data_IF_877585317283
#
_entry.id   IF_877585317283
#
_cell.length_a   1.000
_cell.length_b   1.000
_cell.length_c   1.000
_cell.angle_alpha   90.00
_cell.angle_beta   90.00
_cell.angle_gamma   90.00
#
_symmetry.space_group_name_H-M   'P 1'
#
loop_
_entity.id
_entity.type
_entity.pdbx_description
1 polymer ?
#
# COMPACT_ATOMS: atom_id res chain seq x y z
N UNK A 1 -16.55 -6.33 23.98
CA UNK A 1 -16.42 -5.89 22.88
C UNK A 1 -15.15 -4.51 23.87
N UNK A 2 -14.59 -3.73 23.90
CA UNK A 2 -13.74 -3.42 25.27
C UNK A 2 -12.36 -3.66 24.50
N UNK A 3 -11.97 -5.16 24.49
CA UNK A 3 -10.59 -5.25 24.27
C UNK A 3 -10.37 -5.17 22.83
N UNK A 4 -11.78 -5.73 21.60
CA UNK A 4 -11.61 -5.38 20.38
C UNK A 4 -11.17 -4.21 19.88
N UNK A 5 -11.43 -2.76 20.48
CA UNK A 5 -12.08 -1.65 20.50
C UNK A 5 -10.37 -1.21 20.77
N UNK A 6 -9.90 -1.52 21.83
CA UNK A 6 -8.39 -1.27 22.38
C UNK A 6 -7.60 -1.97 21.26
N UNK A 7 -7.47 -3.19 20.70
CA UNK A 7 -6.90 -4.03 19.66
C UNK A 7 -6.80 -3.45 18.29
N UNK A 8 -8.74 -2.34 17.91
CA UNK A 8 -8.20 -1.62 16.72
C UNK A 8 -7.71 -0.36 16.97
N UNK A 9 -7.56 0.44 17.81
CA UNK A 9 -6.55 1.10 18.35
C UNK A 9 -5.34 1.13 18.13
N UNK A 10 -4.88 0.08 18.75
CA UNK A 10 -2.91 -0.36 18.73
C UNK A 10 -2.86 -0.45 17.09
N UNK A 11 -3.50 -1.09 16.05
CA UNK A 11 -3.77 -1.35 15.33
C UNK A 11 -3.64 -0.39 14.41
N UNK A 12 -4.51 1.20 14.45
CA UNK A 12 -4.00 2.11 13.74
C UNK A 12 -2.87 2.95 14.31
N UNK A 13 -2.09 2.98 15.24
CA UNK A 13 -1.16 3.13 15.76
C UNK A 13 0.01 2.71 15.28
N UNK A 14 -0.12 1.45 14.98
CA UNK A 14 1.08 0.37 14.54
C UNK A 14 0.95 0.71 12.89
N UNK A 15 -0.18 0.83 12.09
CA UNK A 15 0.04 1.40 10.97
C UNK A 15 1.00 2.54 10.52
N UNK A 16 1.14 3.24 11.26
CA UNK A 16 2.39 4.41 11.44
C UNK A 16 3.93 4.37 11.61
N UNK A 17 3.95 3.09 11.97
CA UNK A 17 4.78 2.88 12.37
C UNK A 17 5.63 1.70 11.20
N UNK A 18 4.72 0.52 10.98
CA UNK A 18 5.10 -0.15 10.61
C UNK A 18 3.95 -1.02 9.34
N UNK A 19 3.51 -1.53 8.30
CA UNK A 19 2.35 -1.41 7.66
C UNK A 19 2.07 -3.27 7.86
N UNK A 20 3.05 -4.11 7.88
CA UNK A 20 3.27 -4.91 8.29
C UNK A 20 2.40 -5.99 9.67
N UNK A 21 2.54 -4.84 10.42
CA UNK A 21 1.64 -5.15 11.58
C UNK A 21 0.17 -5.52 10.90
N UNK A 22 -0.55 -4.59 9.84
CA UNK A 22 -1.59 -5.18 9.53
C UNK A 22 -1.64 -7.13 9.28
N UNK A 23 -0.50 -7.90 9.31
CA UNK A 23 -0.63 -9.33 9.43
C UNK A 23 -0.78 -9.98 10.56
N UNK A 24 -1.32 -9.34 11.61
CA UNK A 24 -1.65 -9.76 12.63
C UNK A 24 -3.24 -9.88 12.88
N UNK A 25 -3.92 -9.54 11.69
CA UNK A 25 -5.32 -9.09 11.49
C UNK A 25 -6.07 -10.48 11.37
N UNK A 26 -5.52 -11.54 10.55
CA UNK A 26 -5.64 -12.80 10.41
C UNK A 26 -6.20 -14.13 11.89
N UNK A 27 -4.68 -14.00 12.95
CA UNK A 27 -4.68 -14.09 13.86
C UNK A 27 -5.22 -14.03 15.19
N UNK A 28 -5.91 -12.13 15.15
CA UNK A 28 -7.20 -11.65 16.20
C UNK A 28 -8.31 -12.04 15.59
N UNK A 29 -8.04 -12.44 14.45
CA UNK A 29 -9.89 -12.81 13.94
C UNK A 29 -10.11 -14.27 14.19
N UNK A 30 -9.23 -15.23 14.30
CA UNK A 30 -8.78 -16.53 14.13
C UNK A 30 -9.06 -16.83 15.42
N UNK A 31 -8.62 -15.87 16.65
CA UNK A 31 -8.55 -15.93 18.15
C UNK A 31 -10.01 -15.70 18.76
N UNK A 32 -10.25 -15.07 18.28
CA UNK A 32 -11.86 -14.14 18.11
C UNK A 32 -13.06 -15.37 17.59
N UNK A 33 -12.81 -16.10 16.56
CA UNK A 33 -13.81 -17.40 16.28
C UNK A 33 -13.69 -18.50 17.26
N UNK A 34 -12.42 -18.47 17.36
CA UNK A 34 -12.32 -19.85 18.23
C UNK A 34 -13.05 -19.56 19.96
N UNK A 35 -13.00 -18.46 20.38
CA UNK A 35 -13.39 -17.81 21.33
C UNK A 35 -14.58 -17.76 21.56
N UNK A 36 -15.64 -17.47 20.26
CA UNK A 36 -16.93 -17.32 20.41
C UNK A 36 -17.89 -18.14 19.53
N UNK A 37 -16.92 -19.59 18.74
CA UNK A 37 -17.58 -20.60 18.54
C UNK A 37 -17.18 -22.37 19.27
N UNK A 38 -18.04 -22.63 20.06
CA UNK A 38 -17.09 -23.38 20.76
C UNK A 38 -17.18 -25.02 19.93
N UNK A 39 -18.06 -25.74 18.45
CA UNK A 39 -17.34 -26.17 17.56
C UNK A 39 -16.38 -25.54 16.08
N UNK A 40 -15.64 -26.34 16.15
CA UNK A 40 -14.95 -25.71 14.70
C UNK A 40 -15.24 -26.41 13.74
N UNK A 41 -15.85 -25.23 12.85
CA UNK A 41 -15.57 -26.27 11.15
C UNK A 41 -14.78 -25.48 10.33
N UNK A 42 -14.16 -26.27 9.60
CA UNK A 42 -13.09 -25.77 7.90
C UNK A 42 -13.73 -24.69 7.54
N UNK A 43 -15.18 -24.80 7.17
CA UNK A 43 -16.08 -23.96 6.43
C UNK A 43 -15.88 -22.59 7.55
N UNK A 44 -15.96 -22.32 8.83
CA UNK A 44 -15.49 -21.14 9.85
C UNK A 44 -14.44 -20.59 9.93
N UNK A 45 -13.38 -21.76 10.02
CA UNK A 45 -12.34 -20.98 9.42
C UNK A 45 -11.55 -20.78 8.41
N UNK A 46 -12.07 -20.75 7.12
CA UNK A 46 -11.66 -20.52 5.99
C UNK A 46 -12.19 -19.20 5.25
N UNK A 47 -13.65 -19.19 6.50
CA UNK A 47 -14.51 -17.84 6.23
C UNK A 47 -13.58 -16.41 7.25
N UNK A 48 -13.02 -17.18 8.26
CA UNK A 48 -12.37 -16.32 9.25
C UNK A 48 -11.00 -15.70 8.42
N UNK A 49 -10.63 -16.65 7.50
CA UNK A 49 -9.44 -16.28 6.75
C UNK A 49 -9.91 -15.09 5.82
N UNK A 50 -10.76 -15.94 5.19
CA UNK A 50 -11.41 -14.52 3.86
C UNK A 50 -11.28 -13.11 4.83
N UNK A 51 -12.58 -13.76 5.76
CA UNK A 51 -12.89 -11.59 6.44
C UNK A 51 -11.57 -11.17 6.80
N UNK A 52 -10.44 -11.66 7.17
CA UNK A 52 -9.34 -11.21 7.82
C UNK A 52 -8.51 -10.42 6.52
N UNK A 53 -8.79 -11.37 5.49
CA UNK A 53 -7.93 -10.96 4.09
C UNK A 53 -9.16 -9.86 3.72
N UNK A 54 -10.31 -9.71 3.14
CA UNK A 54 -11.02 -8.83 2.98
C UNK A 54 -10.87 -7.34 4.44
N UNK A 55 -10.87 -7.49 5.32
CA UNK A 55 -9.92 -6.44 5.98
C UNK A 55 -9.04 -5.81 6.01
N UNK A 56 -7.94 -6.80 5.64
CA UNK A 56 -6.29 -5.86 4.90
C UNK A 56 -6.73 -5.35 3.72
N UNK A 57 -7.42 -5.93 2.71
CA UNK A 57 -7.02 -5.21 1.48
C UNK A 57 -8.60 -4.13 1.73
N UNK A 58 -9.44 -3.95 2.89
CA UNK A 58 -9.90 -2.49 2.51
C UNK A 58 -9.32 -1.65 3.63
N UNK A 59 -8.31 -2.26 4.24
CA UNK A 59 -7.25 -0.70 5.06
C UNK A 59 -6.56 -0.29 4.22
N UNK A 60 -5.61 -1.55 3.29
CA UNK A 60 -4.38 -0.75 2.99
C UNK A 60 -5.15 0.07 1.15
N UNK A 61 -6.08 -0.51 0.69
CA UNK A 61 -6.37 -0.43 -0.89
C UNK A 61 -7.56 1.00 -0.75
N UNK A 62 -8.39 0.74 0.18
CA UNK A 62 -9.72 2.02 0.46
C UNK A 62 -9.05 2.93 1.67
N UNK A 63 -8.84 2.35 2.92
CA UNK A 63 -8.82 3.43 4.02
C UNK A 63 -7.89 4.06 3.51
N UNK A 64 -6.42 3.86 3.72
CA UNK A 64 -5.24 4.84 3.57
C UNK A 64 -5.63 5.71 2.53
N UNK A 65 -5.09 4.92 1.38
CA UNK A 65 -5.65 5.82 0.27
C UNK A 65 -6.38 6.78 0.48
N UNK A 66 -8.00 6.20 0.79
CA UNK A 66 -8.95 7.25 0.89
C UNK A 66 -8.83 8.08 1.69
N UNK A 67 -8.55 7.71 2.92
CA UNK A 67 -7.97 9.46 3.80
C UNK A 67 -7.04 10.72 3.30
N UNK A 68 -5.90 9.98 2.61
CA UNK A 68 -5.39 10.90 1.84
C UNK A 68 -5.73 11.47 1.17
N UNK A 69 -6.27 10.77 -0.32
CA UNK A 69 -7.30 11.58 -1.44
C UNK A 69 -8.23 12.87 -0.87
N UNK A 70 -9.51 12.31 -0.12
CA UNK A 70 -9.98 12.97 0.48
C UNK A 70 -10.28 13.68 0.99
N UNK A 71 -9.13 14.33 2.11
CA UNK A 71 -8.07 15.00 3.11
C UNK A 71 -7.51 16.01 1.78
N UNK A 72 -7.04 15.44 1.09
CA UNK A 72 -6.40 16.04 -0.27
C UNK A 72 -7.38 16.84 -1.16
N UNK A 73 -8.83 16.28 -1.31
CA UNK A 73 -9.50 17.49 -2.01
C UNK A 73 -10.61 18.81 -1.26
N UNK A 74 -10.01 18.29 0.40
CA UNK A 74 -10.50 19.18 1.28
C UNK A 74 -9.59 20.39 1.28
N UNK A 75 -7.90 19.49 1.08
CA UNK A 75 -7.05 20.86 1.50
C UNK A 75 -7.36 22.06 -0.24
N UNK A 76 -7.35 21.33 -1.42
CA UNK A 76 -7.41 22.18 -2.21
C UNK A 76 -8.76 22.97 -2.25
N UNK A 77 -9.75 22.65 -1.65
CA UNK A 77 -11.20 23.72 -1.72
C UNK A 77 -10.84 24.43 -0.76
N UNK A 78 -10.47 24.70 0.66
CA UNK A 78 -10.32 25.15 1.81
C UNK A 78 -9.14 26.43 1.29
N UNK A 79 -8.05 25.55 0.58
CA UNK A 79 -6.83 26.91 0.47
C UNK A 79 -7.13 27.43 -0.94
N UNK A 80 -7.31 26.48 -1.95
CA UNK A 80 -7.16 27.69 -3.31
C UNK A 80 -8.45 28.02 -3.82
N UNK A 81 -9.81 28.05 -3.19
CA UNK A 81 -11.32 28.10 -3.42
C UNK A 81 -11.38 29.17 -2.38
N UNK A 82 -11.50 28.56 -1.02
CA UNK A 82 -11.73 30.02 0.00
C UNK A 82 -10.71 30.45 0.19
N UNK A 83 -9.22 30.56 0.36
CA UNK A 83 -8.27 31.24 0.63
C UNK A 83 -7.58 31.11 1.94
N UNK A 84 -7.95 30.21 2.30
CA UNK A 84 -7.69 29.24 3.79
C UNK A 84 -6.07 29.33 3.75
N UNK A 85 -5.44 29.18 5.01
CA UNK A 85 -4.00 28.65 5.36
C UNK A 85 -3.80 27.37 4.99
N UNK A 86 -2.69 26.91 4.37
CA UNK A 86 -2.06 25.62 4.17
C UNK A 86 -2.22 24.46 5.71
N UNK A 87 -3.14 23.64 5.14
CA UNK A 87 -3.39 22.54 6.03
C UNK A 87 -4.89 22.63 6.52
N UNK A 88 -5.24 24.18 6.20
CA UNK A 88 -6.41 24.28 7.12
C UNK A 88 -7.83 23.06 6.90
N UNK A 89 -7.92 23.11 5.04
CA UNK A 89 -8.75 21.70 4.74
C UNK A 89 -8.57 20.22 5.18
N UNK A 90 -7.30 20.09 5.02
CA UNK A 90 -7.00 18.61 6.25
C UNK A 90 -7.31 18.43 7.56
N UNK A 91 -7.91 19.19 8.15
CA UNK A 91 -7.76 19.92 9.89
C UNK A 91 -9.40 19.72 9.86
N UNK A 92 -10.00 20.50 8.75
CA UNK A 92 -11.43 20.66 9.02
C UNK A 92 -12.01 19.04 8.21
N UNK A 93 -11.32 18.25 7.63
CA UNK A 93 -11.34 16.81 7.23
C UNK A 93 -11.27 16.17 8.24
N UNK A 94 -10.46 15.96 8.89
CA UNK A 94 -10.12 15.04 10.18
C UNK A 94 -11.09 15.59 11.51
N UNK A 95 -11.53 16.87 11.29
CA UNK A 95 -12.31 17.41 12.26
C UNK A 95 -14.03 16.65 12.09
N UNK A 96 -14.37 16.61 10.91
CA UNK A 96 -15.78 16.62 10.30
C UNK A 96 -16.00 14.60 10.41
N UNK A 97 -14.57 13.98 9.55
CA UNK A 97 -14.63 12.48 10.01
C UNK A 97 -15.15 12.03 11.23
N UNK A 98 -14.39 12.71 12.65
CA UNK A 98 -14.60 12.18 13.48
C UNK A 98 -15.80 12.92 14.45
N UNK A 99 -16.47 14.05 13.59
CA UNK A 99 -17.59 14.19 14.16
C UNK A 99 -18.73 13.44 13.82
N UNK A 100 -18.24 13.16 12.28
CA UNK A 100 -19.42 11.85 11.80
C UNK A 100 -19.66 10.56 12.31
N UNK A 101 -18.27 10.10 12.70
CA UNK A 101 -18.18 9.12 13.14
C UNK A 101 -18.75 9.15 14.71
N UNK A 102 -18.77 9.98 15.35
CA UNK A 102 -19.17 10.22 17.01
C UNK A 102 -20.57 10.05 16.86
N UNK A 103 -21.51 11.06 15.90
CA UNK A 103 -23.17 10.99 15.78
C UNK A 103 -23.02 9.83 14.82
N UNK A 104 -22.61 8.93 14.31
CA UNK A 104 -23.36 7.46 13.76
C UNK A 104 -22.96 6.83 14.83
N UNK A 105 -22.26 6.95 16.25
CA UNK A 105 -22.04 6.38 17.23
C UNK A 105 -22.97 6.25 18.20
N UNK A 106 -23.57 7.48 18.09
CA UNK A 106 -24.58 7.63 18.87
C UNK A 106 -26.31 7.55 17.98
N UNK A 107 -26.13 7.56 17.08
CA UNK A 107 -27.52 7.49 15.84
C UNK A 107 -27.97 6.19 15.53
N UNK A 108 -26.52 4.65 15.57
CA UNK A 108 -26.71 3.52 15.56
C UNK A 108 -26.47 2.96 16.81
N UNK A 109 -27.64 2.22 17.16
CA UNK A 109 -27.67 1.52 18.62
C UNK A 109 -27.71 -0.11 18.47
N UNK A 110 -27.67 -0.93 16.97
CA UNK A 110 -27.02 -2.10 17.21
C UNK A 110 -25.88 -2.64 17.35
N UNK A 111 -25.79 -3.11 18.45
CA UNK A 111 -24.75 -3.57 18.88
C UNK A 111 -23.07 -4.16 17.95
N UNK A 112 -23.28 -4.86 17.06
CA UNK A 112 -22.46 -5.30 15.91
C UNK A 112 -22.35 -3.92 15.26
N UNK A 113 -22.94 -2.75 14.66
CA UNK A 113 -22.61 -1.91 14.32
C UNK A 113 -21.78 -0.71 14.91
N UNK A 114 -22.58 -0.67 16.21
CA UNK A 114 -21.98 0.29 16.88
C UNK A 114 -20.08 0.21 17.47
N UNK A 115 -20.25 -1.71 17.72
CA UNK A 115 -18.96 -1.84 18.22
C UNK A 115 -18.13 -1.38 16.58
N UNK A 116 -18.60 -1.98 15.74
CA UNK A 116 -17.70 -1.70 13.94
C UNK A 116 -17.53 0.15 13.91
N UNK A 117 -18.22 0.87 14.42
CA UNK A 117 -18.21 2.36 14.36
C UNK A 117 -17.10 2.80 15.31
N UNK A 118 -16.80 2.22 16.50
CA UNK A 118 -16.09 2.52 17.59
C UNK A 118 -14.32 1.84 17.13
N UNK A 119 -14.48 0.74 16.68
CA UNK A 119 -13.39 0.34 16.04
C UNK A 119 -13.08 1.25 15.06
N UNK A 120 -13.67 2.05 14.06
CA UNK A 120 -13.12 2.64 12.62
C UNK A 120 -13.05 4.03 13.70
N UNK A 121 -13.36 4.07 14.55
CA UNK A 121 -12.96 5.55 15.25
C UNK A 121 -11.84 5.32 16.00
N UNK A 122 -11.72 4.10 16.45
CA UNK A 122 -9.87 4.15 17.24
C UNK A 122 -9.14 3.83 16.51
N UNK A 123 -9.38 3.21 15.29
CA UNK A 123 -8.30 2.93 13.95
C UNK A 123 -8.07 4.70 13.53
N UNK A 124 -9.06 5.48 13.14
CA UNK A 124 -8.94 6.76 12.52
C UNK A 124 -7.97 7.72 13.68
N UNK A 125 -8.51 7.11 14.99
CA UNK A 125 -7.56 8.07 15.84
C UNK A 125 -6.11 7.50 16.16
N UNK A 126 -5.40 6.26 16.42
CA UNK A 126 -4.52 5.66 16.08
C UNK A 126 -3.71 5.69 14.66
N UNK A 127 -4.41 6.35 13.29
CA UNK A 127 -3.82 6.33 12.13
C UNK A 127 -3.88 8.34 11.91
N UNK A 128 -4.09 8.96 12.92
CA UNK A 128 -3.90 10.44 12.76
C UNK A 128 -2.52 10.63 13.52
N UNK A 129 -1.88 9.43 13.84
CA UNK A 129 -0.29 9.97 14.25
C UNK A 129 0.41 10.34 13.15
N UNK A 130 0.25 9.45 11.60
CA UNK A 130 0.53 10.40 10.25
C UNK A 130 0.93 11.83 10.11
N UNK A 131 -0.28 12.45 11.17
CA UNK A 131 -0.13 14.15 11.15
C UNK A 131 1.59 14.36 11.92
N UNK A 132 2.07 12.90 12.78
CA UNK A 132 3.26 14.03 13.64
C UNK A 132 4.39 14.05 12.24
N UNK A 133 4.28 13.31 11.29
CA UNK A 133 5.11 13.03 9.75
C UNK A 133 4.98 14.83 9.15
N UNK A 134 3.77 15.29 8.99
CA UNK A 134 3.52 16.32 8.62
C UNK A 134 4.06 17.33 9.45
N UNK A 135 3.88 17.42 10.54
CA UNK A 135 4.31 18.19 11.86
C UNK A 135 5.85 18.48 11.61
N UNK A 136 6.57 17.37 11.84
CA UNK A 136 7.86 17.24 11.56
C UNK A 136 8.57 17.88 10.45
N UNK A 137 8.28 17.65 9.25
CA UNK A 137 8.20 17.66 8.07
C UNK A 137 8.45 19.03 7.61
N UNK A 138 7.64 19.90 8.21
CA UNK A 138 7.31 21.83 8.58
C UNK A 138 8.18 21.70 9.01
N UNK A 139 8.44 21.33 10.49
CA UNK A 139 10.08 22.09 11.32
C UNK A 139 11.00 21.93 10.75
N UNK A 140 11.02 21.73 10.05
CA UNK A 140 12.61 21.76 8.75
C UNK A 140 13.68 21.09 9.54
N UNK A 141 13.93 19.73 10.10
CA UNK A 141 14.55 19.04 11.19
C UNK A 141 15.57 18.51 9.94
N UNK A 142 16.58 18.18 10.57
CA UNK A 142 17.86 17.93 10.07
C UNK A 142 18.06 17.08 9.07
N UNK A 143 17.24 16.21 9.04
CA UNK A 143 16.84 14.89 8.22
C UNK A 143 15.48 15.40 8.17
N UNK A 144 15.19 15.48 7.11
CA UNK A 144 13.98 15.22 6.39
C UNK A 144 13.83 14.70 4.93
N UNK A 145 13.40 13.38 4.65
CA UNK A 145 13.65 12.03 3.54
C UNK A 145 12.53 12.41 2.75
N UNK A 146 12.37 12.94 1.93
CA UNK A 146 10.83 12.83 0.68
C UNK A 146 10.70 14.03 1.01
N UNK A 147 10.62 14.68 2.37
CA UNK A 147 9.83 15.83 2.34
C UNK A 147 8.16 16.19 2.55
N UNK A 148 7.38 15.07 3.36
CA UNK A 148 6.30 14.77 3.26
C UNK A 148 5.84 15.86 4.00
N UNK A 149 5.90 17.12 3.82
CA UNK A 149 5.21 18.65 4.15
C UNK A 149 3.75 19.15 3.93
N UNK A 150 3.20 18.46 2.82
CA UNK A 150 1.98 18.53 2.49
C UNK A 150 1.11 16.96 2.41
N UNK A 151 -0.40 17.42 2.69
CA UNK A 151 -1.08 15.58 2.18
C UNK A 151 -0.81 14.85 1.07
N UNK A 152 -0.10 16.20 -0.25
CA UNK A 152 0.37 15.37 -1.57
C UNK A 152 1.55 14.61 -1.48
N UNK A 153 2.88 15.48 -0.70
CA UNK A 153 3.90 14.48 -0.54
C UNK A 153 3.67 13.82 0.34
N UNK A 154 2.97 13.81 1.46
CA UNK A 154 2.34 12.38 2.47
C UNK A 154 2.12 11.07 1.56
N UNK A 155 1.51 11.47 0.90
CA UNK A 155 0.35 10.40 -0.25
C UNK A 155 1.62 9.56 -1.02
N UNK A 156 2.43 10.33 -1.73
CA UNK A 156 3.49 10.05 -2.60
C UNK A 156 4.67 8.92 -1.78
N UNK A 157 4.56 9.50 -0.42
CA UNK A 157 5.55 8.66 0.53
C UNK A 157 4.90 7.65 1.40
N UNK A 158 3.92 7.72 1.46
CA UNK A 158 2.89 5.90 1.78
C UNK A 158 2.79 5.58 0.92
N UNK A 159 2.34 5.66 -0.69
CA UNK A 159 2.68 4.98 -2.09
C UNK A 159 4.04 4.40 -2.44
N UNK A 160 5.47 5.04 -1.25
CA UNK A 160 6.35 4.45 -1.76
C UNK A 160 6.84 4.77 -3.52
N UNK A 161 6.40 5.82 -3.99
CA UNK A 161 6.62 6.45 -5.25
C UNK A 161 7.67 6.81 -5.49
N UNK A 162 8.67 7.03 -4.94
CA UNK A 162 10.27 7.33 -4.95
C UNK A 162 10.83 5.25 -5.31
N UNK A 163 10.05 4.59 -5.00
CA UNK A 163 10.68 3.10 -5.32
C UNK A 163 9.97 3.16 -6.50
N UNK A 164 10.35 1.76 -7.33
CA UNK A 164 10.32 1.50 -9.09
C UNK A 164 9.37 0.18 -8.52
N UNK A 165 8.00 0.26 -8.86
CA UNK A 165 6.49 -0.84 -8.88
C UNK A 165 6.77 -1.43 -9.40
N UNK A 166 6.87 -2.93 -8.70
CA UNK A 166 6.54 -3.86 -9.30
C UNK A 166 4.97 -4.47 -10.04
N UNK A 167 4.73 -4.88 -11.02
CA UNK A 167 3.39 -4.77 -11.91
C UNK A 167 2.68 -6.19 -10.92
N UNK A 168 1.85 -5.85 -10.20
CA UNK A 168 1.35 -6.94 -9.66
C UNK A 168 0.36 -8.50 -10.25
N UNK A 169 -0.51 -7.78 -11.41
CA UNK A 169 -1.67 -8.21 -12.57
C UNK A 169 -1.48 -8.53 -13.46
N UNK A 170 -0.91 -7.17 -13.94
CA UNK A 170 -0.78 -6.75 -15.32
C UNK A 170 0.14 -6.17 -15.58
N UNK A 171 1.11 -6.26 -16.36
CA UNK A 171 2.11 -5.30 -16.86
C UNK A 171 2.89 -5.82 -17.26
N UNK A 172 4.36 -4.93 -17.64
CA UNK A 172 5.41 -5.15 -18.33
C UNK A 172 6.71 -6.60 -18.15
N UNK A 173 7.19 -7.01 -19.12
CA UNK A 173 8.29 -8.00 -18.72
C UNK A 173 9.45 -7.70 -18.66
N UNK A 174 10.46 -7.86 -18.31
CA UNK A 174 11.72 -7.65 -18.40
C UNK A 174 12.22 -7.09 -20.26
N UNK A 175 12.13 -7.77 -20.92
CA UNK A 175 11.86 -7.53 -22.35
C UNK A 175 10.89 -6.82 -23.14
N UNK A 176 9.90 -6.06 -22.16
CA UNK A 176 8.83 -4.89 -22.95
C UNK A 176 9.67 -4.01 -23.28
N UNK A 177 9.64 -3.38 -24.56
CA UNK A 177 10.03 -2.25 -25.12
C UNK A 177 8.65 -1.04 -24.86
N UNK A 178 9.27 0.20 -24.47
CA UNK A 178 8.22 1.54 -24.32
C UNK A 178 7.76 1.45 -25.81
N UNK A 179 6.12 1.84 -25.74
CA UNK A 179 5.60 2.04 -27.07
C UNK A 179 6.07 3.67 -27.54
N UNK A 180 6.69 3.46 -29.06
CA UNK A 180 6.43 4.97 -29.38
C UNK A 180 5.28 5.35 -30.48
N UNK A 181 5.24 6.89 -30.26
CA UNK A 181 4.13 7.80 -30.93
C UNK A 181 5.51 8.59 -32.35
N UNK A 182 4.50 8.35 -33.51
CA UNK A 182 5.63 9.44 -34.05
C UNK A 182 4.56 11.22 -33.54
N UNK A 183 5.64 11.98 -33.45
CA UNK A 183 5.48 13.50 -32.93
C UNK A 183 6.36 14.33 -34.25
N UNK A 184 5.96 14.69 -35.05
CA UNK A 184 6.26 15.39 -36.47
C UNK A 184 7.36 14.60 -36.91
N UNK A 185 8.72 14.81 -36.80
CA UNK A 185 10.26 14.31 -37.23
C UNK A 185 10.64 13.12 -36.11
N UNK A 186 10.10 13.20 -35.57
CA UNK A 186 10.40 12.28 -34.07
C UNK A 186 9.88 10.95 -33.50
N UNK A 187 10.31 10.27 -32.84
CA UNK A 187 9.48 9.32 -32.25
C UNK A 187 9.55 9.81 -30.76
N UNK A 188 8.45 9.98 -30.07
CA UNK A 188 8.53 9.75 -28.12
C UNK A 188 7.59 9.13 -28.24
N UNK A 189 8.56 8.49 -26.41
CA UNK A 189 7.29 7.66 -25.67
C UNK A 189 6.20 7.76 -25.61
N UNK A 190 5.44 6.64 -25.65
CA UNK A 190 4.29 6.63 -25.16
C UNK A 190 3.87 6.94 -23.74
N UNK A 191 3.17 7.92 -23.21
CA UNK A 191 2.72 8.54 -21.88
C UNK A 191 1.56 8.11 -21.77
N UNK A 192 1.41 7.56 -20.69
CA UNK A 192 -0.04 7.86 -19.86
C UNK A 192 -0.47 8.49 -19.02
N UNK A 193 -1.35 9.71 -18.70
CA UNK A 193 -1.53 11.11 -18.07
C UNK A 193 -2.25 10.17 -16.71
N UNK A 194 -1.54 10.48 -15.50
CA UNK A 194 -1.13 10.27 -14.56
C UNK A 194 -2.06 11.42 -13.55
N UNK A 195 -1.63 11.18 -12.12
CA UNK A 195 -2.32 12.12 -11.08
C UNK A 195 -1.72 13.85 -11.45
N UNK A 196 -2.15 14.63 -11.07
CA UNK A 196 -1.62 15.76 -11.24
C UNK A 196 -0.37 15.75 -9.66
N UNK A 197 0.75 16.48 -9.59
CA UNK A 197 1.24 16.60 -8.45
C UNK A 197 1.41 18.03 -8.72
N UNK A 198 1.36 18.45 -7.24
CA UNK A 198 0.96 19.24 -6.33
C UNK A 198 2.00 20.07 -5.90
N UNK A 199 2.45 21.84 -5.85
CA UNK A 199 3.23 22.64 -5.01
C UNK A 199 2.85 23.47 -4.41
N UNK A 200 3.14 23.63 -3.07
CA UNK A 200 2.64 24.87 -2.38
C UNK A 200 3.38 26.35 -3.27
N UNK A 201 2.56 27.15 -3.75
CA UNK A 201 3.11 28.40 -4.08
C UNK A 201 2.68 29.39 -2.60
N UNK A 202 3.93 29.82 -1.74
CA UNK A 202 3.60 30.60 -0.56
C UNK A 202 3.43 32.05 -0.62
N UNK A 203 4.03 32.36 -2.47
CA UNK A 203 3.43 34.05 -2.19
C UNK A 203 2.22 34.08 -2.65
N UNK A 204 1.65 33.33 -3.53
CA UNK A 204 0.01 33.06 -4.16
C UNK A 204 -0.80 32.77 -2.35
N UNK A 205 -0.16 32.13 -1.64
CA UNK A 205 -1.28 31.25 -0.91
C UNK A 205 -2.10 29.88 -1.55
N UNK A 206 -1.52 29.15 -2.19
CA UNK A 206 -2.09 28.02 -2.96
C UNK A 206 -1.66 26.92 -3.54
N UNK A 207 -2.15 25.72 -3.93
CA UNK A 207 -0.90 24.56 -4.54
C UNK A 207 -1.65 25.30 -6.07
N UNK A 208 -0.19 25.05 -6.56
CA UNK A 208 -0.17 24.87 -7.85
C UNK A 208 0.15 23.54 -8.47
N UNK A 209 -0.18 22.95 -9.64
CA UNK A 209 -0.03 21.31 -10.66
C UNK A 209 1.21 22.33 -11.32
N UNK A 210 2.37 21.55 -10.59
CA UNK A 210 4.04 21.48 -11.25
C UNK A 210 4.12 20.37 -12.94
N UNK A 211 3.43 19.71 -12.25
CA UNK A 211 3.12 18.33 -13.25
C UNK A 211 2.65 17.77 -13.40
N UNK A 212 1.93 16.65 -14.51
CA UNK A 212 1.33 15.09 -14.23
C UNK A 212 2.26 14.05 -14.16
N UNK A 213 2.10 13.16 -13.23
CA UNK A 213 2.55 12.16 -13.69
C UNK A 213 2.69 11.47 -14.93
N UNK A 214 3.80 10.67 -14.98
CA UNK A 214 3.03 9.60 -16.32
C UNK A 214 3.79 8.44 -16.21
N UNK A 215 3.16 7.79 -16.80
CA UNK A 215 3.36 6.12 -16.58
C UNK A 215 3.69 5.81 -18.33
N UNK A 216 4.79 5.24 -18.66
CA UNK A 216 5.56 4.65 -19.43
C UNK A 216 4.56 3.30 -20.07
N UNK A 217 4.22 3.56 -21.34
CA UNK A 217 3.19 2.47 -22.36
C UNK A 217 4.31 1.76 -22.99
N UNK A 218 3.99 0.39 -22.04
CA UNK A 218 4.52 -0.89 -23.05
C UNK A 218 4.46 -2.05 -24.08
N UNK A 219 4.93 -2.12 -25.23
CA UNK A 219 4.49 -3.28 -26.00
C UNK A 219 3.85 -3.96 -25.86
N UNK A 220 4.42 -4.93 -24.58
CA UNK A 220 4.74 -6.37 -24.55
C UNK A 220 4.20 -6.71 -22.67
N UNK A 221 2.64 -6.68 -22.33
CA UNK A 221 2.10 -6.97 -21.40
C UNK A 221 1.82 -8.09 -21.21
N UNK A 222 2.04 -9.09 -20.00
CA UNK A 222 2.04 -10.76 -19.46
C UNK A 222 1.37 -10.31 -17.99
N UNK A 223 0.08 -10.84 -18.09
CA UNK A 223 -0.66 -11.20 -16.58
C UNK A 223 0.41 -11.91 -15.49
N UNK A 224 0.14 -11.07 -14.57
CA UNK A 224 0.62 -12.05 -13.09
C UNK A 224 2.39 -12.26 -13.47
N UNK A 225 2.46 -10.48 -13.76
CA UNK A 225 4.25 -10.48 -14.53
C UNK A 225 5.50 -10.51 -12.98
N UNK A 226 6.26 -11.71 -13.24
CA UNK A 226 7.00 -11.99 -11.83
C UNK A 226 8.22 -11.41 -12.32
N UNK A 227 8.45 -11.89 -13.69
CA UNK A 227 9.76 -11.80 -14.39
C UNK A 227 9.70 -9.96 -14.85
N UNK A 228 9.94 -9.07 -14.13
CA UNK A 228 9.36 -7.67 -14.94
C UNK A 228 10.59 -6.74 -14.92
N UNK A 229 11.46 -7.06 -14.13
CA UNK A 229 13.04 -5.83 -14.16
C UNK A 229 13.86 -6.71 -15.04
N UNK A 230 14.13 -5.61 -16.17
CA UNK A 230 15.11 -5.68 -17.05
C UNK A 230 16.74 -6.14 -16.76
N UNK A 231 17.05 -5.30 -15.66
CA UNK A 231 18.42 -5.45 -14.75
C UNK A 231 18.78 -7.08 -14.26
N UNK A 232 17.57 -7.40 -14.06
CA UNK A 232 17.55 -9.29 -13.62
C UNK A 232 17.15 -10.13 -14.61
N UNK A 233 17.21 -9.92 -15.66
CA UNK A 233 16.91 -10.67 -17.08
C UNK A 233 18.04 -11.80 -16.80
N UNK A 234 19.13 -11.97 -16.88
CA UNK A 234 20.06 -13.56 -16.61
C UNK A 234 19.32 -14.46 -15.49
N UNK A 235 18.98 -13.93 -14.34
CA UNK A 235 18.64 -14.59 -13.34
C UNK A 235 17.36 -15.01 -13.82
N UNK A 236 16.65 -14.19 -14.15
CA UNK A 236 15.06 -14.81 -14.30
C UNK A 236 15.32 -15.98 -15.10
N UNK A 237 15.89 -15.45 -16.36
CA UNK A 237 16.60 -16.92 -17.80
C UNK A 237 17.07 -18.03 -16.89
N UNK A 238 17.52 -18.02 -15.71
CA UNK A 238 18.51 -19.26 -15.44
C UNK A 238 17.42 -19.99 -14.52
N UNK A 239 16.88 -19.38 -13.66
CA UNK A 239 15.74 -20.03 -13.06
C UNK A 239 14.59 -20.50 -13.83
N UNK A 240 14.36 -19.46 -14.92
CA UNK A 240 13.06 -20.78 -16.07
C UNK A 240 13.58 -21.32 -16.82
N UNK A 241 14.67 -21.24 -16.94
CA UNK A 241 15.45 -22.30 -18.06
C UNK A 241 14.60 -21.42 -19.92
N UNK A 242 14.46 -20.18 -19.63
CA UNK A 242 13.75 -19.42 -21.01
C UNK A 242 15.13 -18.84 -21.84
N UNK A 243 14.87 -18.69 -22.59
CA UNK A 243 15.93 -17.70 -23.51
C UNK A 243 16.17 -16.12 -23.61
N UNK A 244 17.02 -15.59 -24.71
CA UNK A 244 16.51 -13.97 -24.67
C UNK A 244 15.51 -13.51 -25.24
N UNK A 245 14.28 -14.16 -25.55
CA UNK A 245 13.46 -14.02 -26.24
C UNK A 245 12.20 -13.46 -25.06
N UNK A 246 11.39 -12.44 -25.23
CA UNK A 246 10.29 -12.27 -24.72
C UNK A 246 9.14 -13.73 -23.47
N UNK A 247 9.57 -13.68 -22.65
CA UNK A 247 9.32 -14.74 -21.34
C UNK A 247 7.58 -14.48 -21.95
N UNK A 248 7.27 -16.15 -21.82
CA UNK A 248 6.04 -16.45 -21.81
C UNK A 248 5.85 -17.20 -20.59
N UNK A 249 4.11 -17.37 -20.71
CA UNK A 249 3.38 -17.46 -19.37
C UNK A 249 3.91 -18.35 -18.67
N UNK A 250 4.37 -19.63 -19.68
CA UNK A 250 5.50 -20.66 -18.45
C UNK A 250 6.24 -20.35 -18.07
N UNK A 251 7.34 -19.99 -18.42
CA UNK A 251 8.46 -19.18 -17.93
C UNK A 251 8.06 -18.15 -16.81
N UNK A 252 7.52 -17.52 -16.97
CA UNK A 252 7.09 -16.85 -15.76
C UNK A 252 6.29 -17.41 -14.63
N UNK A 253 5.48 -18.47 -14.73
CA UNK A 253 5.02 -19.39 -13.49
C UNK A 253 6.10 -20.27 -13.46
N UNK A 254 7.01 -20.51 -14.29
CA UNK A 254 8.04 -21.66 -13.46
C UNK A 254 8.65 -21.06 -12.61
N UNK A 255 9.27 -19.43 -13.25
CA UNK A 255 9.83 -18.69 -12.09
C UNK A 255 9.28 -18.62 -10.74
N UNK A 256 7.99 -18.39 -10.89
CA UNK A 256 7.37 -17.73 -9.65
C UNK A 256 7.34 -19.44 -8.41
N UNK A 257 7.32 -20.32 -8.92
CA UNK A 257 7.16 -21.67 -8.58
C UNK A 257 8.62 -21.73 -7.54
N UNK A 258 9.62 -22.25 -8.80
CA UNK A 258 11.02 -22.56 -8.82
C UNK A 258 11.68 -21.65 -7.75
N UNK A 259 11.61 -20.45 -7.97
CA UNK A 259 12.20 -19.65 -7.53
C UNK A 259 11.43 -19.04 -6.17
N UNK A 260 10.55 -17.92 -6.42
CA UNK A 260 9.95 -17.23 -5.38
C UNK A 260 8.86 -18.37 -4.24
N UNK A 261 8.60 -18.81 -4.84
CA UNK A 261 7.65 -19.94 -3.74
C UNK A 261 8.86 -20.98 -3.06
N UNK A 262 9.67 -21.78 -4.10
CA UNK A 262 10.22 -22.76 -3.37
C UNK A 262 11.53 -22.03 -2.94
N UNK A 263 12.51 -21.46 -3.57
CA UNK A 263 13.46 -20.80 -3.34
C UNK A 263 13.36 -19.68 -2.29
N UNK A 264 12.87 -18.98 -2.60
CA UNK A 264 12.82 -17.92 -1.50
C UNK A 264 12.06 -18.06 -0.18
N UNK A 265 10.25 -18.49 -0.37
CA UNK A 265 9.38 -18.30 0.65
C UNK A 265 9.68 -19.96 1.20
N UNK A 266 9.32 -20.86 0.81
CA UNK A 266 9.80 -22.05 1.15
C UNK A 266 11.22 -22.52 2.19
N UNK A 267 12.51 -21.69 1.87
CA UNK A 267 13.33 -21.99 1.92
C UNK A 267 13.38 -20.95 3.53
N UNK A 268 12.98 -19.85 3.27
CA UNK A 268 12.99 -19.03 4.53
C UNK A 268 12.01 -19.61 5.42
N UNK A 269 10.80 -20.17 5.34
CA UNK A 269 9.58 -20.54 5.83
C UNK A 269 10.53 -21.76 7.10
N UNK A 270 10.96 -22.54 5.96
CA UNK A 270 11.72 -23.57 7.08
C UNK A 270 13.32 -23.33 8.16
N UNK A 271 13.19 -22.22 7.37
CA UNK A 271 14.45 -21.61 8.45
C UNK A 271 14.07 -21.11 9.83
N UNK A 272 13.06 -20.85 9.70
CA UNK A 272 12.48 -20.30 10.61
C UNK A 272 11.89 -21.41 11.53
N UNK A 273 11.46 -22.36 11.64
CA UNK A 273 10.43 -23.09 11.73
C UNK A 273 11.37 -24.60 11.77
N UNK A 274 11.97 -25.02 10.94
CA UNK A 274 12.57 -26.39 11.30
C UNK A 274 14.41 -26.27 11.59
N UNK A 275 15.15 -24.87 11.00
CA UNK A 275 16.66 -25.04 11.19
C UNK A 275 17.02 -24.75 9.86
N UNK A 276 18.29 -23.74 10.19
CA UNK A 276 19.13 -23.89 9.08
C UNK A 276 20.06 -24.76 8.60
N UNK A 277 20.33 -24.88 7.36
CA UNK A 277 21.44 -26.12 7.44
C UNK A 277 22.46 -25.45 7.48
N UNK A 278 23.24 -24.21 6.93
CA UNK A 278 24.49 -23.58 7.68
C UNK A 278 24.06 -22.30 7.48
N UNK A 279 25.24 -21.35 7.96
CA UNK A 279 24.66 -20.07 8.14
C UNK A 279 25.32 -19.15 7.07
N UNK A 280 25.47 -19.56 5.75
CA UNK A 280 25.83 -18.60 4.45
C UNK A 280 24.42 -19.27 3.88
N UNK A 281 24.15 -17.51 3.41
CA UNK A 281 22.93 -17.32 2.54
C UNK A 281 22.95 -18.17 0.96
N UNK A 282 22.35 -18.92 0.60
CA UNK A 282 22.03 -19.76 -0.57
C UNK A 282 23.06 -20.64 -1.13
N UNK A 283 23.97 -21.35 0.30
CA UNK A 283 24.17 -22.30 0.00
C UNK A 283 23.88 -23.36 0.81
N UNK A 284 23.12 -24.64 -0.28
CA UNK A 284 22.64 -25.42 0.10
C UNK A 284 22.28 -27.01 -0.09
N UNK A 285 23.72 -27.22 -0.06
CA UNK A 285 24.46 -28.67 -0.41
C UNK A 285 24.79 -29.17 1.13
N UNK A 286 24.86 -29.92 1.02
CA UNK A 286 25.88 -31.18 2.69
C UNK A 286 27.13 -30.79 1.61
N UNK A 287 28.33 -29.86 2.38
CA UNK A 287 29.59 -30.23 2.02
C UNK A 287 30.10 -31.82 2.73
#
# INVERSE_FOLDING_TARGET
>A
DRWIILITYIIGLSIGVHLLNLLCIPAIVLVFYYQKYQTLSLKGVIGAIALSGILIVLILFVYIPGMADVGGWFELFFVNVMGLPFQSGLIVFLGLVLFLLIGAIYRFRKRIVNTGLWCLLMLTIGYTTYAVILIRANANTPLNENAPDTIFTLKSYLNREQYESAPLLYGRTYASEPEYVPEGDYYKVKTKKGGAVYRQDKEEGKYKIIRHKEDICYTQNMLFPRMWNDRLASSYQSWSGGTDKVPTQKENLTYFITYQLNYMYWRYFLWNFVGRQNDMQGHGGPE
#
